data_IF_863574580835
#
_entry.id   IF_863574580835
#
_cell.length_a   1.000
_cell.length_b   1.000
_cell.length_c   1.000
_cell.angle_alpha   90.00
_cell.angle_beta   90.00
_cell.angle_gamma   90.00
#
_symmetry.space_group_name_H-M   'P 1'
#
loop_
_entity.id
_entity.type
_entity.pdbx_description
1 polymer ?
#
# COMPACT_ATOMS: atom_id res chain seq x y z
N UNK A 1 13.60 -6.08 -13.72
CA UNK A 1 12.73 -4.92 -14.18
C UNK A 1 12.93 -4.29 -12.98
N UNK A 2 12.84 -2.98 -12.61
CA UNK A 2 12.76 -2.06 -11.27
C UNK A 2 11.32 -1.73 -11.61
N UNK A 3 10.05 -2.47 -10.72
CA UNK A 3 9.29 -2.15 -10.72
C UNK A 3 8.66 -0.61 -10.46
N UNK A 4 8.19 0.29 -11.59
CA UNK A 4 8.05 1.71 -10.75
C UNK A 4 6.61 1.62 -9.91
N UNK A 5 6.53 2.38 -9.30
CA UNK A 5 5.73 2.34 -7.79
C UNK A 5 4.83 3.58 -8.77
N UNK A 6 3.43 3.67 -8.90
CA UNK A 6 2.41 4.26 -9.74
C UNK A 6 2.18 6.09 -8.45
N UNK A 7 1.70 6.25 -9.48
CA UNK A 7 1.48 7.34 -8.61
C UNK A 7 0.23 8.08 -9.45
N UNK A 8 -0.51 8.58 -8.55
CA UNK A 8 -2.07 9.24 -8.53
C UNK A 8 -1.82 10.01 -10.48
N UNK A 9 -0.96 10.45 -10.15
CA UNK A 9 -0.18 11.56 -11.65
C UNK A 9 -0.27 10.27 -12.79
N UNK A 10 0.78 9.26 -12.91
CA UNK A 10 0.69 7.98 -13.81
C UNK A 10 -0.89 7.23 -13.49
N UNK A 11 -1.43 7.29 -12.72
CA UNK A 11 -2.74 6.21 -12.82
C UNK A 11 -3.52 6.85 -12.43
N UNK A 12 -4.49 7.50 -12.83
CA UNK A 12 -5.61 8.84 -12.16
C UNK A 12 -6.65 7.99 -11.34
N UNK A 13 -6.77 6.67 -11.98
CA UNK A 13 -7.76 6.12 -10.59
C UNK A 13 -7.44 5.34 -9.30
N UNK A 14 -5.93 5.37 -8.94
CA UNK A 14 -5.30 5.31 -8.16
C UNK A 14 -5.17 6.59 -6.69
N UNK A 15 -6.30 6.96 -6.84
CA UNK A 15 -6.33 8.52 -5.74
C UNK A 15 -5.18 7.81 -4.56
N UNK A 16 -5.40 6.55 -3.89
CA UNK A 16 -5.16 5.82 -2.65
C UNK A 16 -3.71 5.91 -2.02
N UNK A 17 -3.05 5.71 -3.65
CA UNK A 17 -1.72 5.05 -3.71
C UNK A 17 -0.74 6.14 -3.15
N UNK A 18 0.65 6.36 -2.25
CA UNK A 18 1.00 7.60 -1.94
C UNK A 18 1.12 8.06 -0.74
N UNK A 19 -0.01 7.51 -0.31
CA UNK A 19 -0.61 7.49 1.00
C UNK A 19 -0.21 7.13 2.11
N UNK A 20 -0.12 7.50 3.56
CA UNK A 20 -0.03 6.90 4.39
C UNK A 20 -1.39 6.48 5.36
N UNK A 21 -1.57 5.61 5.97
CA UNK A 21 -3.04 4.91 6.45
C UNK A 21 -2.60 4.65 7.59
N UNK A 22 -3.58 4.73 8.82
CA UNK A 22 -3.54 4.13 10.43
C UNK A 22 -4.74 3.32 9.95
N UNK A 23 -3.97 1.93 10.46
CA UNK A 23 -4.55 0.68 10.80
C UNK A 23 -5.08 0.43 12.06
N UNK A 24 -6.82 -0.29 12.11
CA UNK A 24 -7.34 -0.66 13.45
C UNK A 24 -5.74 -1.29 14.41
N UNK A 25 -5.07 -2.44 14.23
CA UNK A 25 -3.77 -2.71 14.68
C UNK A 25 -2.71 -1.76 15.59
N UNK A 26 -3.05 -0.56 15.09
CA UNK A 26 -2.18 0.65 16.03
C UNK A 26 -1.12 0.55 14.88
N UNK A 27 -0.77 0.22 13.55
CA UNK A 27 0.60 0.26 12.67
C UNK A 27 0.00 1.47 11.86
N UNK A 28 1.05 2.04 11.44
CA UNK A 28 0.87 3.16 10.04
C UNK A 28 1.62 2.19 8.87
N UNK A 29 0.99 2.28 7.61
CA UNK A 29 0.98 1.56 6.31
C UNK A 29 1.15 3.02 5.56
N UNK A 30 2.24 2.51 4.24
CA UNK A 30 2.18 3.13 3.01
C UNK A 30 1.21 2.42 2.13
N UNK A 31 0.76 3.03 1.23
CA UNK A 31 -0.26 2.91 0.00
C UNK A 31 1.00 2.45 -1.17
N UNK A 32 1.10 1.37 -1.45
CA UNK A 32 2.09 1.47 -3.38
C UNK A 32 0.94 0.29 -4.07
N UNK A 33 1.53 0.61 -5.02
CA UNK A 33 1.03 -0.39 -6.23
C UNK A 33 2.08 -0.52 -7.34
N UNK A 34 2.42 -1.47 -7.85
CA UNK A 34 3.18 -1.64 -9.13
C UNK A 34 2.66 -2.21 -10.46
N UNK A 35 1.39 -2.56 -10.63
CA UNK A 35 0.54 -2.61 -11.41
C UNK A 35 -0.93 -2.53 -11.72
N UNK A 36 -0.83 -1.68 -12.64
CA UNK A 36 -2.55 -1.34 -13.08
C UNK A 36 -3.19 -2.85 -12.64
N UNK A 37 -4.37 -2.90 -11.70
CA UNK A 37 -5.46 -4.32 -11.54
C UNK A 37 -4.55 -5.30 -10.59
N UNK A 38 -3.61 -4.99 -9.96
CA UNK A 38 -2.90 -5.84 -8.87
C UNK A 38 -3.32 -5.64 -7.42
N UNK A 39 -4.04 -4.78 -7.29
CA UNK A 39 -4.32 -4.16 -5.78
C UNK A 39 -3.49 -3.52 -5.21
N UNK A 40 -3.43 -2.65 -3.62
CA UNK A 40 -3.17 -1.85 -3.45
C UNK A 40 -2.47 -2.36 -2.13
N UNK A 41 -1.15 -2.33 -2.42
CA UNK A 41 -0.42 -2.75 -1.23
C UNK A 41 0.06 -1.91 -0.12
N UNK A 42 -0.32 -2.43 1.10
CA UNK A 42 -0.11 -1.54 2.07
C UNK A 42 0.90 -2.01 3.13
N UNK A 43 1.95 -1.54 3.05
CA UNK A 43 3.39 -1.89 3.69
C UNK A 43 3.59 -1.24 4.85
N UNK A 44 3.82 -1.37 5.50
CA UNK A 44 4.14 -1.11 7.27
C UNK A 44 5.75 -0.08 6.84
N UNK A 45 5.05 1.13 7.32
CA UNK A 45 6.70 2.04 7.58
C UNK A 45 7.50 1.88 8.16
N UNK A 46 7.63 1.27 9.49
CA UNK A 46 8.65 0.31 9.74
C UNK A 46 9.09 -1.14 9.50
N UNK A 47 8.43 -1.34 8.37
CA UNK A 47 9.45 -2.45 8.18
C UNK A 47 10.47 -2.35 7.67
N UNK A 48 11.61 -3.53 7.78
CA UNK A 48 12.78 -3.64 7.82
C UNK A 48 12.96 -3.39 5.95
N UNK A 49 13.83 -2.60 5.84
CA UNK A 49 13.46 -2.51 3.86
C UNK A 49 13.93 -3.80 3.15
N UNK A 50 14.67 -4.75 3.70
CA UNK A 50 14.38 -6.49 2.98
C UNK A 50 12.97 -6.86 3.01
N UNK A 51 12.28 -6.60 3.62
CA UNK A 51 10.65 -6.51 3.72
C UNK A 51 9.70 -5.69 3.26
N UNK A 52 9.81 -4.91 2.70
CA UNK A 52 9.07 -3.66 2.26
C UNK A 52 8.84 -3.77 0.72
N UNK A 53 9.61 -4.93 0.14
CA UNK A 53 9.19 -5.46 -0.76
C UNK A 53 8.57 -6.79 -1.34
N UNK A 54 8.58 -7.29 -0.16
CA UNK A 54 7.97 -8.60 0.42
C UNK A 54 6.64 -9.18 0.32
N UNK A 55 6.17 -9.87 -0.93
CA UNK A 55 4.62 -9.75 -0.80
C UNK A 55 4.28 -11.50 0.26
N UNK A 56 5.00 -11.75 0.71
CA UNK A 56 4.94 -13.22 1.43
C UNK A 56 5.53 -12.80 2.86
N UNK A 57 4.85 -11.07 3.42
CA UNK A 57 5.28 -10.87 4.99
C UNK A 57 4.20 -10.21 6.03
N UNK A 58 4.57 -10.33 6.89
CA UNK A 58 3.49 -9.91 7.80
C UNK A 58 3.67 -7.89 7.70
N UNK A 59 4.38 -7.79 7.31
CA UNK A 59 4.75 -6.37 7.08
C UNK A 59 3.98 -5.48 5.50
N UNK A 60 3.42 -6.27 5.21
CA UNK A 60 2.67 -6.06 3.50
C UNK A 60 1.60 -7.13 3.61
N UNK A 61 0.72 -6.23 3.02
CA UNK A 61 -0.66 -7.13 2.73
C UNK A 61 -0.85 -6.28 1.69
N UNK A 62 -1.80 -7.21 0.53
CA UNK A 62 -2.27 -6.89 -0.89
C UNK A 62 -4.03 -6.79 -0.19
N UNK A 63 -4.76 -5.52 -0.32
CA UNK A 63 -5.85 -5.74 -0.74
C UNK A 63 -6.75 -4.71 -1.45
N UNK A 64 -7.54 -4.61 -1.34
CA UNK A 64 -8.54 -4.14 -2.51
C UNK A 64 -9.11 -2.64 -1.87
N UNK A 65 -9.60 -1.22 -3.12
CA UNK A 65 -9.50 -0.42 -2.45
C UNK A 65 -10.66 -0.08 -1.69
N UNK A 66 -11.64 -1.29 -1.60
CA UNK A 66 -12.70 -1.22 -0.48
C UNK A 66 -12.17 -1.23 0.50
N UNK A 67 -11.49 -2.09 0.30
CA UNK A 67 -10.76 -2.66 2.17
C UNK A 67 -9.98 -1.70 2.83
N UNK A 68 -9.37 -0.84 1.75
CA UNK A 68 -8.98 0.42 2.39
C UNK A 68 -10.08 1.39 3.16
N UNK A 69 -11.10 2.13 2.63
CA UNK A 69 -11.75 2.60 3.13
C UNK A 69 -12.56 1.98 4.99
N UNK A 70 -12.32 0.95 5.16
CA UNK A 70 -12.81 0.20 6.38
C UNK A 70 -12.23 0.20 7.11
N UNK A 71 -11.01 -0.11 6.60
CA UNK A 71 -9.64 -1.11 7.94
C UNK A 71 -8.58 -0.10 7.91
N UNK A 72 -8.17 0.70 6.96
CA UNK A 72 -7.10 1.92 6.95
C UNK A 72 -7.66 3.45 6.73
N UNK A 73 -7.18 4.04 8.01
CA UNK A 73 -7.98 5.53 7.56
C UNK A 73 -6.86 6.28 7.14
N UNK A 74 -6.72 7.15 6.75
CA UNK A 74 -6.04 7.97 5.95
C UNK A 74 -5.32 9.33 6.79
N UNK A 75 -4.13 9.42 6.95
CA UNK A 75 -3.81 10.52 7.74
C UNK A 75 -2.90 11.37 7.31
#
# INVERSE_FOLDING_TARGET
>A
MTRKVLTPETSPNHHTIGKNFKAWDGHTYYCDSWVENMGYWMTRVDAPDENKTDEHTEWRKNVSERAIGRTFHEI
#
